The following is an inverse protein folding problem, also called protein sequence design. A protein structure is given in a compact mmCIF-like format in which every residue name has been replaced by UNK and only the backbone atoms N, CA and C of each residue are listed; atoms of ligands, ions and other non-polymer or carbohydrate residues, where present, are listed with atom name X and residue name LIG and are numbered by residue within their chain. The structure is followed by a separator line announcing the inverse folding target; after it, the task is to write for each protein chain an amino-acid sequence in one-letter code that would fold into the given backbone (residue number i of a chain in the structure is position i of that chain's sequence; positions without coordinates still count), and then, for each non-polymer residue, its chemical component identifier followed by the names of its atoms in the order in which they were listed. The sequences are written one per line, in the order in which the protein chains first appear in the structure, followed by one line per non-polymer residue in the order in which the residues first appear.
data_IF_192025658538
#
_entry.id   IF_192025658538
#
_cell.length_a   1.000
_cell.length_b   1.000
_cell.length_c   1.000
_cell.angle_alpha   90.00
_cell.angle_beta   90.00
_cell.angle_gamma   90.00
#
_symmetry.space_group_name_H-M   'P 1'
#
loop_
_entity.id
_entity.type
_entity.pdbx_description
1 polymer ?
#
# COMPACT_ATOMS: atom_id res chain seq x y z
N UNK A 1 4.59 2.92 12.61
CA UNK A 1 3.59 3.36 12.58
C UNK A 1 2.83 2.95 11.04
N UNK A 2 1.48 2.41 11.98
CA UNK A 2 0.96 1.46 11.36
C UNK A 2 -0.27 2.82 10.31
N UNK A 3 -0.39 2.48 9.10
CA UNK A 3 -0.88 3.61 8.48
C UNK A 3 -2.44 3.32 7.83
N UNK A 4 -3.22 2.93 9.51
CA UNK A 4 -4.50 3.03 9.45
C UNK A 4 -5.81 3.65 8.51
N UNK A 5 -5.05 4.89 7.71
CA UNK A 5 -5.55 5.17 6.55
C UNK A 5 -5.76 4.81 5.58
N UNK A 6 -4.90 3.63 5.09
CA UNK A 6 -5.55 2.77 4.36
C UNK A 6 -6.62 1.63 4.56
N UNK A 7 -7.34 1.77 5.74
CA UNK A 7 -8.28 0.38 6.35
C UNK A 7 -9.20 1.33 7.48
N UNK A 8 -9.71 2.17 6.88
CA UNK A 8 -10.91 2.92 7.81
C UNK A 8 -11.91 1.99 8.00
N UNK A 9 -12.08 0.58 7.41
CA UNK A 9 -12.97 -0.63 7.42
C UNK A 9 -13.80 -0.32 6.43
N UNK A 10 -13.78 0.79 5.18
CA UNK A 10 -14.27 0.46 4.07
C UNK A 10 -13.79 0.41 3.02
N UNK A 11 -12.37 0.34 3.07
CA UNK A 11 -11.39 0.00 1.68
C UNK A 11 -11.26 -1.87 1.51
N UNK A 12 -12.18 -2.21 2.55
CA UNK A 12 -11.85 -3.80 2.13
C UNK A 12 -12.57 -4.31 0.72
N UNK A 13 -12.22 -5.20 0.63
CA UNK A 13 -12.73 -5.69 -0.79
C UNK A 13 -13.32 -7.11 -0.46
N UNK A 14 -15.03 -7.00 -0.66
CA UNK A 14 -15.75 -8.36 -0.60
C UNK A 14 -15.64 -9.29 -1.25
N UNK A 15 -15.92 -10.29 -1.16
CA UNK A 15 -16.05 -11.60 -1.99
C UNK A 15 -17.76 -12.28 -1.96
N UNK A 16 -18.11 -12.57 -2.65
CA UNK A 16 -19.01 -13.62 -2.56
C UNK A 16 -19.00 -14.90 -2.65
N UNK A 17 -18.36 -15.55 -3.40
CA UNK A 17 -17.97 -16.21 -3.59
C UNK A 17 -16.21 -17.08 -3.26
N UNK A 18 -16.56 -18.32 -2.03
CA UNK A 18 -15.46 -19.16 -1.80
C UNK A 18 -14.82 -18.96 -3.38
N UNK A 19 -12.99 -19.29 -2.51
CA UNK A 19 -12.22 -19.28 -3.34
C UNK A 19 -11.01 -19.10 -3.77
N UNK A 20 -9.80 -19.56 -4.23
CA UNK A 20 -8.83 -18.73 -4.28
C UNK A 20 -8.90 -17.75 -5.17
N UNK A 21 -8.10 -16.65 -4.65
CA UNK A 21 -7.71 -15.16 -5.42
C UNK A 21 -6.94 -14.52 -5.28
N UNK A 22 -6.22 -13.80 -6.18
CA UNK A 22 -5.09 -13.39 -6.30
C UNK A 22 -5.22 -12.04 -5.78
N UNK A 23 -4.75 -11.65 -5.20
CA UNK A 23 -4.71 -10.55 -4.21
C UNK A 23 -3.20 -9.30 -4.98
N UNK A 24 -3.47 -8.35 -6.29
CA UNK A 24 -2.15 -7.37 -6.29
C UNK A 24 -2.11 -6.02 -5.98
N UNK A 25 -1.19 -5.42 -5.59
CA UNK A 25 -1.46 -4.08 -4.99
C UNK A 25 0.06 -3.45 -5.63
N UNK A 26 -0.36 -2.00 -5.91
CA UNK A 26 1.17 -0.87 -5.52
C UNK A 26 1.03 -0.14 -5.23
N UNK A 27 2.12 0.48 -4.23
CA UNK A 27 1.70 1.98 -3.36
C UNK A 27 3.20 2.54 -3.79
N UNK A 28 2.75 3.70 -4.06
CA UNK A 28 3.81 5.25 -4.11
C UNK A 28 4.08 5.45 -2.63
N UNK A 29 5.74 5.19 -2.67
CA UNK A 29 5.87 5.47 -1.29
C UNK A 29 6.73 6.85 -1.44
N UNK A 30 6.94 7.81 -1.07
CA UNK A 30 8.43 9.09 -0.95
C UNK A 30 8.63 9.02 0.86
N UNK A 31 9.71 9.24 1.10
CA UNK A 31 10.46 9.62 1.72
C UNK A 31 11.19 10.79 1.55
N UNK A 32 10.80 12.05 2.46
CA UNK A 32 11.28 13.05 2.56
C UNK A 32 12.55 13.07 3.94
N UNK A 33 12.89 12.08 4.38
CA UNK A 33 14.00 12.29 4.97
C UNK A 33 15.76 11.68 4.46
N UNK A 34 16.37 12.13 5.07
CA UNK A 34 17.57 11.80 4.72
C UNK A 34 18.15 10.19 4.96
N UNK A 35 17.45 9.70 6.12
CA UNK A 35 17.27 8.12 6.25
C UNK A 35 16.75 7.22 5.40
N UNK A 36 17.26 5.25 5.01
CA UNK A 36 16.72 4.92 4.42
C UNK A 36 15.59 4.39 5.69
N UNK A 37 13.82 4.53 5.10
CA UNK A 37 13.19 3.98 6.14
C UNK A 37 12.61 2.47 5.11
N UNK A 38 11.93 1.87 6.28
CA UNK A 38 11.70 0.39 5.51
C UNK A 38 9.81 0.78 5.75
N UNK A 39 9.23 -0.01 4.77
CA UNK A 39 7.68 0.01 4.98
C UNK A 39 7.07 -1.81 5.10
N UNK A 40 6.31 -1.83 5.72
CA UNK A 40 6.01 -3.30 5.62
C UNK A 40 4.04 -3.17 5.21
N UNK A 41 4.15 -4.19 4.28
CA UNK A 41 2.92 -4.38 3.20
C UNK A 41 2.39 -5.79 3.86
N UNK A 42 1.09 -6.27 4.22
CA UNK A 42 0.76 -7.41 4.49
C UNK A 42 -1.01 -7.10 4.49
N UNK A 43 -1.28 -8.40 4.12
CA UNK A 43 -3.19 -8.88 4.19
C UNK A 43 -3.42 -8.93 4.95
N UNK A 44 -4.93 -8.59 5.29
CA UNK A 44 -5.68 -8.97 6.92
C UNK A 44 -7.34 -9.52 6.02
N UNK A 45 -7.77 -10.94 6.60
CA UNK A 45 -9.07 -11.07 6.03
C UNK A 45 -9.85 -10.93 7.35
N UNK A 46 -10.92 -10.46 7.11
CA UNK A 46 -11.72 -10.31 8.45
C UNK A 46 -11.38 -9.67 10.03
N UNK A 47 -10.24 -8.90 9.64
CA UNK A 47 -9.24 -8.05 10.76
C UNK A 47 -8.24 -9.01 11.11
N UNK A 48 -7.79 -10.03 10.51
CA UNK A 48 -7.08 -10.74 10.99
C UNK A 48 -5.81 -10.84 9.91
N UNK A 49 -4.51 -10.90 10.24
CA UNK A 49 -3.85 -10.96 9.99
C UNK A 49 -3.11 -12.30 8.89
N UNK A 50 -3.30 -12.35 7.83
CA UNK A 50 -3.03 -13.58 7.12
C UNK A 50 -1.20 -13.86 6.75
N UNK A 51 -1.09 -15.17 7.48
CA UNK A 51 0.23 -15.58 7.87
C UNK A 51 1.06 -15.49 6.11
N UNK A 52 2.07 -15.43 5.83
CA UNK A 52 2.60 -15.72 4.84
C UNK A 52 2.58 -14.34 3.65
N UNK A 53 1.47 -13.10 4.21
CA UNK A 53 1.65 -12.48 3.21
C UNK A 53 2.16 -10.97 3.63
N UNK A 54 3.52 -10.69 4.39
CA UNK A 54 4.27 -9.74 4.83
C UNK A 54 5.22 -9.52 3.65
N UNK A 55 5.44 -8.60 3.22
CA UNK A 55 6.29 -7.81 2.84
C UNK A 55 6.96 -6.34 3.42
N UNK A 56 8.27 -6.38 3.00
CA UNK A 56 9.60 -5.85 3.85
C UNK A 56 9.64 -4.71 2.34
N UNK A 57 9.69 -3.28 2.40
CA UNK A 57 10.15 -2.80 0.85
C UNK A 57 10.88 -1.43 1.73
N UNK A 58 12.45 -1.14 1.20
CA UNK A 58 12.92 -0.12 1.79
C UNK A 58 13.23 0.96 0.75
N UNK A 59 12.74 2.20 1.17
CA UNK A 59 11.96 3.53 0.78
C UNK A 59 13.31 4.21 0.66
N UNK A 60 14.46 4.33 -0.24
CA UNK A 60 15.52 5.31 -0.61
C UNK A 60 15.34 6.79 0.52
N UNK A 61 16.46 7.33 0.80
CA UNK A 61 16.56 8.50 1.51
C UNK A 61 16.46 9.42 0.12
N UNK A 62 16.22 10.86 0.69
CA UNK A 62 16.07 11.74 -0.26
C UNK A 62 17.44 12.58 -0.48
N UNK A 63 17.78 12.93 -1.83
CA UNK A 63 18.50 13.30 -2.70
C UNK A 63 18.34 14.94 -2.52
N UNK A 64 19.33 15.56 -1.92
CA UNK A 64 19.20 17.10 -2.22
C UNK A 64 17.95 17.64 -1.78
N UNK A 65 17.40 18.04 -2.60
CA UNK A 65 15.92 18.49 -2.06
C UNK A 65 14.52 17.58 -2.99
N UNK A 66 15.17 16.52 -3.61
CA UNK A 66 14.11 15.99 -4.07
C UNK A 66 13.89 14.36 -3.34
N UNK A 67 12.98 14.29 -3.14
CA UNK A 67 11.93 13.01 -2.02
C UNK A 67 13.11 11.82 -2.48
N UNK A 68 13.21 10.74 -2.01
CA UNK A 68 13.65 8.88 -2.49
C UNK A 68 11.98 8.64 -2.79
N UNK A 69 12.05 7.75 -3.60
CA UNK A 69 10.72 7.22 -4.21
C UNK A 69 10.61 5.84 -4.28
N UNK A 70 9.52 5.19 -4.35
CA UNK A 70 9.74 4.01 -4.45
C UNK A 70 8.17 3.36 -4.44
N UNK A 71 7.98 2.30 -6.12
CA UNK A 71 6.73 2.00 -6.09
C UNK A 71 6.85 0.30 -5.23
N UNK A 72 6.31 0.45 -4.26
CA UNK A 72 6.19 -0.90 -3.42
C UNK A 72 4.87 -2.07 -4.23
N UNK A 73 5.21 -3.15 -4.86
CA UNK A 73 4.39 -3.87 -5.28
C UNK A 73 4.38 -5.15 -5.30
N UNK A 74 3.24 -6.19 -5.36
CA UNK A 74 3.24 -7.65 -5.00
C UNK A 74 2.26 -8.28 -4.77
N UNK A 75 2.13 -9.44 -5.35
CA UNK A 75 1.01 -10.03 -5.31
C UNK A 75 1.02 -11.39 -4.33
N UNK A 76 -0.05 -11.53 -4.22
CA UNK A 76 -0.60 -12.84 -3.17
C UNK A 76 -1.83 -14.07 -3.31
N UNK A 77 -1.79 -14.78 -3.74
CA UNK A 77 -2.81 -16.07 -3.46
C UNK A 77 -3.33 -16.07 -2.19
N UNK A 78 -4.64 -15.94 -1.99
CA UNK A 78 -5.06 -15.91 -0.52
C UNK A 78 -6.58 -16.62 -0.95
N UNK A 79 -6.80 -17.86 -0.10
CA UNK A 79 -8.14 -18.71 0.07
C UNK A 79 -8.99 -18.04 0.71
N UNK A 80 -10.25 -17.61 0.27
CA UNK A 80 -11.59 -16.94 0.82
C UNK A 80 -12.52 -17.50 1.20
N UNK A 81 -13.59 -17.61 1.84
CA UNK A 81 -14.97 -17.95 1.89
C UNK A 81 -15.65 -16.96 1.46
N UNK A 82 -16.93 -17.40 1.44
CA UNK A 82 -18.18 -16.08 0.70
C UNK A 82 -18.11 -15.79 2.14
N UNK A 83 -18.77 -14.22 1.24
CA UNK A 83 -18.79 -13.08 2.24
C UNK A 83 -17.39 -12.64 3.58
N UNK A 84 -16.25 -12.88 2.69
CA UNK A 84 -15.08 -12.70 3.40
C UNK A 84 -14.67 -11.00 2.78
N UNK A 85 -14.27 -10.34 3.93
CA UNK A 85 -13.28 -9.04 2.94
C UNK A 85 -11.69 -9.39 3.45
N UNK A 86 -11.00 -8.82 2.32
CA UNK A 86 -9.88 -9.03 2.54
C UNK A 86 -9.41 -7.34 2.34
N UNK A 87 -8.41 -6.95 3.59
CA UNK A 87 -7.84 -5.49 3.43
C UNK A 87 -6.17 -5.77 3.51
N UNK A 88 -5.63 -4.65 2.75
CA UNK A 88 -4.12 -4.15 3.09
C UNK A 88 -3.70 -3.36 4.00
N UNK A 89 -2.62 -4.04 4.88
CA UNK A 89 -2.68 -2.90 5.84
C UNK A 89 -0.88 -2.27 5.64
N UNK A 90 -0.45 -1.19 6.03
CA UNK A 90 1.01 -1.14 5.69
C UNK A 90 1.15 -0.62 7.39
N UNK A 91 2.69 -0.35 7.50
CA UNK A 91 3.26 0.41 8.45
C UNK A 91 4.63 1.16 8.20
N UNK A 92 5.32 2.10 8.34
CA UNK A 92 6.34 2.44 8.29
C UNK A 92 7.47 2.21 9.41
N UNK A 93 8.50 2.38 9.53
CA UNK A 93 9.47 2.46 10.27
C UNK A 93 9.63 4.55 11.00
N UNK A 94 9.07 4.98 9.96
CA UNK A 94 9.01 6.74 10.27
C UNK A 94 8.14 7.17 9.25
N UNK A 95 6.79 7.28 9.97
CA UNK A 95 6.13 8.10 9.22
C UNK A 95 6.50 9.68 9.25
N UNK A 96 6.11 9.91 8.40
CA UNK A 96 6.14 11.37 7.46
C UNK A 96 5.16 12.20 8.50
N UNK A 97 5.58 13.59 9.20
CA UNK A 97 4.46 14.22 9.83
C UNK A 97 4.67 15.82 9.76
N UNK A 98 3.56 16.36 8.55
CA UNK A 98 3.80 17.98 8.19
C UNK A 98 3.41 19.00 9.91
N UNK A 99 2.95 18.20 10.62
CA UNK A 99 1.77 18.78 12.19
C UNK A 99 3.26 18.99 13.05
N UNK A 100 3.32 17.74 13.74
CA UNK A 100 4.69 17.79 14.21
C UNK A 100 5.91 17.54 13.27
N UNK A 101 6.39 18.45 12.79
CA UNK A 101 7.40 18.41 11.38
C UNK A 101 8.84 16.98 11.80
N UNK A 102 8.12 16.15 11.45
CA UNK A 102 8.84 15.04 10.80
C UNK A 102 9.17 14.04 9.56
N UNK A 103 10.21 14.33 9.70
CA UNK A 103 10.55 13.71 7.84
C UNK A 103 10.54 12.09 7.94
N UNK A 104 10.24 11.22 6.82
CA UNK A 104 9.70 10.23 7.08
C UNK A 104 9.05 9.82 5.63
N UNK A 105 8.17 8.46 5.31
CA UNK A 105 7.73 8.00 5.40
C UNK A 105 5.76 8.14 4.63
N UNK A 106 5.78 8.39 3.83
CA UNK A 106 4.44 8.66 3.07
C UNK A 106 3.99 8.04 1.78
N UNK A 107 2.63 7.79 1.55
CA UNK A 107 2.21 7.62 0.56
C UNK A 107 1.45 8.39 -0.41
N UNK A 108 2.36 8.78 -1.53
CA UNK A 108 1.82 9.85 -2.43
C UNK A 108 1.07 9.69 -3.50
N UNK A 109 -0.21 10.39 -3.65
CA UNK A 109 -1.21 10.76 -5.05
C UNK A 109 -0.17 12.05 -5.96
N UNK A 110 -0.34 11.55 -7.04
CA UNK A 110 -0.22 12.83 -7.98
C UNK A 110 -1.62 13.39 -8.71
N UNK A 111 -1.87 14.58 -8.82
CA UNK A 111 -2.67 15.46 -9.33
C UNK A 111 -2.36 15.26 -10.77
N UNK A 112 -3.35 15.48 -11.78
CA UNK A 112 -3.28 15.61 -12.90
C UNK A 112 -2.07 16.68 -13.39
N UNK A 113 -1.26 16.56 -14.31
CA UNK A 113 -0.23 17.60 -14.66
C UNK A 113 -0.08 18.13 -15.89
N UNK A 114 0.29 19.41 -15.78
CA UNK A 114 0.24 19.76 -17.32
C UNK A 114 1.99 20.11 -17.70
N UNK A 115 2.70 20.17 -17.05
CA UNK A 115 4.07 20.59 -17.30
C UNK A 115 5.20 19.43 -16.09
N UNK A 116 6.12 19.25 -16.87
CA UNK A 116 6.60 19.42 -18.17
C UNK A 116 5.93 19.06 -19.72
N UNK A 117 4.47 17.89 -19.09
CA UNK A 117 4.03 17.11 -20.02
C UNK A 117 2.52 17.12 -19.56
N UNK A 118 1.75 16.89 -20.40
CA UNK A 118 0.38 16.78 -19.88
C UNK A 118 0.33 14.74 -19.45
N UNK A 119 -0.09 14.50 -18.39
CA UNK A 119 -0.46 13.50 -17.58
C UNK A 119 -1.73 13.56 -16.53
N UNK A 120 -2.53 12.32 -16.39
CA UNK A 120 -2.85 11.87 -15.66
C UNK A 120 -2.67 11.86 -14.22
N UNK A 121 -3.63 12.15 -13.17
CA UNK A 121 -3.19 11.54 -11.77
C UNK A 121 -3.32 10.45 -11.44
N UNK A 122 -2.29 10.54 -11.20
CA UNK A 122 -1.43 8.80 -9.86
C UNK A 122 -2.07 8.57 -8.92
N UNK A 123 -2.65 7.55 -8.63
CA UNK A 123 -3.11 7.13 -7.27
C UNK A 123 -2.22 6.36 -6.06
N UNK A 124 -2.17 6.95 -4.88
CA UNK A 124 -1.15 5.99 -3.83
C UNK A 124 -1.53 4.86 -3.93
N UNK A 125 -2.59 4.41 -3.90
CA UNK A 125 -2.77 3.01 -3.80
C UNK A 125 -3.36 2.65 -5.29
N UNK A 126 -3.14 1.05 -5.40
CA UNK A 126 -4.00 0.65 -6.27
C UNK A 126 -4.13 -1.12 -6.06
N UNK A 127 -5.00 -1.34 -5.64
CA UNK A 127 -5.47 -2.90 -5.50
C UNK A 127 -6.47 -3.50 -5.87
N UNK A 128 -6.29 -4.70 -6.46
CA UNK A 128 -6.87 -5.42 -7.30
C UNK A 128 -7.12 -6.99 -6.45
N UNK A 129 -8.40 -7.49 -6.90
CA UNK A 129 -8.47 -9.03 -6.56
C UNK A 129 -9.33 -9.46 -7.62
N UNK A 130 -8.64 -10.78 -7.78
CA UNK A 130 -9.11 -11.64 -9.15
C UNK A 130 -8.97 -13.10 -8.70
N UNK A 131 -10.63 -13.32 -8.98
CA UNK A 131 -10.68 -14.99 -8.75
C UNK A 131 -9.71 -15.45 -9.87
N UNK A 132 -9.40 -16.57 -9.35
CA UNK A 132 -8.79 -17.31 -9.62
C UNK A 132 -9.44 -18.91 -10.09
N UNK A 133 -10.02 -19.59 -8.86
CA UNK A 133 -10.39 -20.59 -9.19
C UNK A 133 -11.21 -20.90 -7.68
N UNK A 134 -12.17 -22.13 -8.31
CA UNK A 134 -13.15 -22.82 -6.50
C UNK A 134 -12.68 -23.73 -6.04
N UNK A 135 -12.60 -23.36 -4.87
CA UNK A 135 -12.33 -24.40 -3.79
C UNK A 135 -13.27 -25.61 -3.90
#
# INVERSE_FOLDING_TARGET
MCSSDLNDGTDGIGVAQAGIYNYQFSVQFANTDSQIHAAWIWLRVNGVDVAGTGSRFDVPNKHGSSDGYLIAACNFYVQLAADDTVEMWAAVSQAYNPVTPTDGVYMEAYPVQTTPFAMPSIPSVVATLTFVSAV
#
